data_IF_726385855687
#
_entry.id   IF_726385855687
#
_cell.length_a   1.000
_cell.length_b   1.000
_cell.length_c   1.000
_cell.angle_alpha   90.00
_cell.angle_beta   90.00
_cell.angle_gamma   90.00
#
_symmetry.space_group_name_H-M   'P 1'
#
loop_
_entity.id
_entity.type
_entity.pdbx_description
1 polymer ?
#
# COMPACT_ATOMS: atom_id res chain seq x y z
N UNK A 1 -68.48 48.39 -22.03
CA UNK A 1 -68.79 49.34 -21.13
C UNK A 1 -67.14 49.72 -20.85
N UNK A 2 -66.34 50.73 -20.92
CA UNK A 2 -64.86 51.29 -20.40
C UNK A 2 -64.51 51.01 -18.77
N UNK A 3 -64.08 50.17 -18.55
CA UNK A 3 -62.79 50.51 -17.57
C UNK A 3 -61.86 49.53 -17.00
N UNK A 4 -60.74 49.84 -16.78
CA UNK A 4 -59.48 49.20 -17.11
C UNK A 4 -58.50 49.08 -15.72
N UNK A 5 -57.27 48.47 -16.49
CA UNK A 5 -56.09 48.17 -15.63
C UNK A 5 -55.82 47.87 -13.94
N UNK A 6 -55.29 46.67 -14.44
CA UNK A 6 -54.29 46.43 -13.16
C UNK A 6 -52.38 45.77 -13.59
N UNK A 7 -51.59 46.42 -13.12
CA UNK A 7 -50.26 46.35 -13.49
C UNK A 7 -50.00 45.06 -12.45
N UNK A 8 -49.01 44.38 -12.47
CA UNK A 8 -48.44 43.66 -11.92
C UNK A 8 -47.18 42.83 -12.22
N UNK A 9 -46.43 43.75 -12.14
CA UNK A 9 -45.31 42.71 -12.45
C UNK A 9 -44.55 42.05 -11.45
N UNK A 10 -44.54 40.80 -11.94
CA UNK A 10 -43.41 39.87 -10.92
C UNK A 10 -42.62 39.17 -11.78
N UNK A 11 -41.41 39.05 -12.54
CA UNK A 11 -40.35 38.60 -12.97
C UNK A 11 -39.30 38.19 -11.66
N UNK A 12 -39.71 36.93 -10.74
CA UNK A 12 -38.87 36.79 -9.46
C UNK A 12 -38.10 35.34 -10.46
N UNK A 13 -37.03 35.63 -10.20
CA UNK A 13 -36.55 34.09 -10.14
C UNK A 13 -36.73 33.53 -9.07
N UNK A 14 -36.83 31.87 -9.13
CA UNK A 14 -36.70 30.84 -8.16
C UNK A 14 -36.02 29.59 -8.78
N UNK A 15 -35.02 29.67 -9.22
CA UNK A 15 -34.32 28.41 -9.17
C UNK A 15 -33.16 28.35 -8.19
N UNK A 16 -34.04 27.68 -7.30
CA UNK A 16 -33.21 27.35 -5.84
C UNK A 16 -32.71 26.06 -6.39
N UNK A 17 -31.47 26.21 -6.70
CA UNK A 17 -30.38 24.77 -7.12
C UNK A 17 -29.82 25.05 -5.45
N UNK A 18 -30.42 23.84 -4.86
CA UNK A 18 -30.02 23.31 -3.78
C UNK A 18 -28.82 22.64 -3.86
N UNK A 19 -27.96 23.41 -4.00
CA UNK A 19 -26.26 23.43 -4.21
C UNK A 19 -26.58 23.24 -2.32
N UNK A 20 -26.64 21.99 -1.94
CA UNK A 20 -25.85 21.05 -1.12
C UNK A 20 -24.43 20.65 -0.91
N UNK A 21 -23.79 21.11 -0.24
CA UNK A 21 -22.42 21.10 -0.32
C UNK A 21 -22.57 19.26 0.34
N UNK A 22 -22.61 18.57 -0.79
CA UNK A 22 -22.14 16.89 -0.43
C UNK A 22 -20.78 16.84 0.47
N UNK A 23 -20.81 16.78 1.84
CA UNK A 23 -19.70 16.43 2.33
C UNK A 23 -19.78 15.06 2.12
N UNK A 24 -19.05 14.55 1.10
CA UNK A 24 -18.21 13.21 1.46
C UNK A 24 -18.02 12.92 2.78
N UNK A 25 -18.42 12.22 3.98
CA UNK A 25 -17.83 11.91 5.01
C UNK A 25 -16.10 10.61 4.52
N UNK A 26 -15.59 11.34 4.91
CA UNK A 26 -14.56 10.41 4.42
C UNK A 26 -14.34 9.61 5.45
N UNK A 27 -14.67 8.14 4.64
CA UNK A 27 -14.71 6.87 5.68
C UNK A 27 -13.37 6.64 6.18
N UNK A 28 -13.47 6.39 7.26
CA UNK A 28 -11.99 5.99 8.04
C UNK A 28 -11.13 4.84 7.43
N UNK A 29 -10.03 5.10 6.97
CA UNK A 29 -9.17 4.15 6.11
C UNK A 29 -8.87 3.05 7.43
N UNK A 30 -9.17 2.25 7.04
CA UNK A 30 -8.45 1.06 7.92
C UNK A 30 -7.26 0.90 7.98
N UNK A 31 -6.75 0.14 9.44
CA UNK A 31 -5.65 0.12 9.79
C UNK A 31 -5.08 -0.67 9.10
N UNK A 32 -3.61 -0.79 8.56
CA UNK A 32 -3.14 -2.19 8.29
C UNK A 32 -3.18 -3.42 8.88
N UNK A 33 -3.18 -4.64 8.43
CA UNK A 33 -3.01 -6.13 9.46
C UNK A 33 -1.89 -6.26 10.35
N UNK A 34 -1.75 -6.60 11.38
CA UNK A 34 -0.35 -6.35 12.13
C UNK A 34 1.03 -6.95 11.49
N UNK A 35 0.74 -7.80 10.81
CA UNK A 35 2.27 -8.15 9.91
C UNK A 35 2.30 -7.61 8.10
N UNK A 36 1.47 -6.77 8.22
CA UNK A 36 2.22 -5.73 7.18
C UNK A 36 3.76 -5.47 7.01
N UNK A 37 4.13 -5.73 6.15
CA UNK A 37 5.55 -4.52 5.83
C UNK A 37 5.53 -3.44 6.09
N UNK A 38 6.44 -2.82 6.89
CA UNK A 38 6.15 -1.05 6.65
C UNK A 38 7.28 -1.05 6.36
N UNK A 39 8.28 -1.37 6.30
CA UNK A 39 10.30 -0.91 6.26
C UNK A 39 10.96 -2.37 6.14
N UNK A 40 12.24 -2.05 5.49
CA UNK A 40 12.98 -3.02 4.97
C UNK A 40 14.43 -1.98 5.20
N UNK A 41 15.18 -2.50 5.83
CA UNK A 41 16.35 -1.59 6.04
C UNK A 41 17.76 -2.79 5.68
N UNK A 42 18.96 -2.40 5.43
CA UNK A 42 19.93 -3.17 5.11
C UNK A 42 19.90 -4.16 3.54
N UNK A 43 20.44 -4.99 3.13
CA UNK A 43 20.03 -5.88 2.16
C UNK A 43 20.80 -7.30 2.10
N UNK A 44 20.36 -8.55 0.98
CA UNK A 44 20.86 -9.23 1.33
C UNK A 44 22.40 -10.23 1.15
N UNK A 45 23.56 -9.11 1.00
CA UNK A 45 24.83 -9.44 1.24
C UNK A 45 25.01 -9.10 2.84
N UNK A 46 24.72 -8.11 3.08
CA UNK A 46 25.27 -7.87 4.23
C UNK A 46 24.14 -8.27 5.76
N UNK A 47 22.96 -8.45 5.32
CA UNK A 47 21.92 -8.43 6.14
C UNK A 47 20.97 -7.62 6.26
N UNK A 48 19.83 -8.31 6.54
CA UNK A 48 18.24 -6.94 6.80
C UNK A 48 17.52 -7.28 7.40
N UNK A 49 16.75 -6.09 8.03
CA UNK A 49 15.90 -6.10 8.70
C UNK A 49 14.10 -6.25 8.22
N UNK A 50 13.44 -7.01 8.49
CA UNK A 50 11.81 -6.88 7.76
C UNK A 50 11.32 -6.36 9.06
N UNK A 51 10.58 -4.85 8.88
CA UNK A 51 10.28 -4.52 10.47
C UNK A 51 8.32 -4.42 10.05
N UNK A 52 7.38 -4.78 10.67
CA UNK A 52 5.77 -4.58 10.65
C UNK A 52 4.76 -3.77 10.87
N UNK A 53 4.24 -4.04 11.11
CA UNK A 53 3.15 -2.76 11.27
C UNK A 53 2.45 -2.92 12.96
N UNK A 54 2.83 -3.73 13.40
CA UNK A 54 2.30 -4.00 14.82
C UNK A 54 3.93 -3.73 15.87
N UNK A 55 5.02 -2.90 15.32
CA UNK A 55 6.29 -2.98 15.74
C UNK A 55 7.30 -4.00 15.77
N UNK A 56 6.29 -5.35 15.62
CA UNK A 56 7.87 -6.40 15.68
C UNK A 56 8.99 -6.46 14.42
N UNK A 57 9.57 -6.95 14.65
CA UNK A 57 10.50 -7.08 13.74
C UNK A 57 11.21 -8.68 13.34
N UNK A 58 11.19 -8.68 12.03
CA UNK A 58 12.44 -10.31 11.31
C UNK A 58 13.70 -9.89 10.89
N UNK A 59 14.85 -10.37 11.60
CA UNK A 59 16.42 -10.41 10.90
C UNK A 59 16.63 -11.52 9.78
N UNK A 60 15.93 -12.07 8.97
CA UNK A 60 16.57 -12.96 7.63
C UNK A 60 18.33 -13.68 7.66
N UNK A 61 18.78 -14.73 7.48
CA UNK A 61 19.89 -14.58 7.24
C UNK A 61 20.57 -14.00 6.02
N UNK A 62 21.34 -14.01 5.98
CA UNK A 62 21.85 -13.37 4.25
C UNK A 62 21.53 -14.54 3.41
N UNK A 63 22.11 -13.51 2.36
CA UNK A 63 22.29 -14.98 0.98
C UNK A 63 22.85 -15.58 0.93
N UNK A 64 24.34 -15.24 1.19
CA UNK A 64 25.23 -16.43 1.57
C UNK A 64 25.08 -17.67 2.64
N UNK A 65 24.30 -17.25 3.78
CA UNK A 65 24.14 -17.82 4.96
C UNK A 65 22.76 -18.51 4.15
N UNK A 66 21.51 -18.22 3.70
CA UNK A 66 20.76 -19.14 3.66
C UNK A 66 21.10 -19.71 1.75
N UNK A 67 22.04 -19.73 1.53
CA UNK A 67 22.95 -20.64 0.36
C UNK A 67 23.67 -21.83 0.97
N UNK A 68 24.26 -21.66 1.35
CA UNK A 68 25.68 -22.90 2.72
C UNK A 68 24.34 -23.28 3.11
N UNK A 69 23.33 -23.39 3.91
CA UNK A 69 22.60 -23.92 4.13
C UNK A 69 21.53 -25.15 2.97
N UNK A 70 21.48 -24.71 1.87
CA UNK A 70 21.01 -25.65 0.79
C UNK A 70 22.23 -26.70 0.40
N UNK A 71 23.50 -26.45 1.13
CA UNK A 71 24.58 -27.14 1.07
C UNK A 71 24.07 -28.72 1.92
N UNK A 72 23.34 -28.68 2.80
CA UNK A 72 23.45 -29.77 3.65
C UNK A 72 22.08 -30.73 3.56
N UNK A 73 21.41 -30.46 2.34
CA UNK A 73 20.25 -31.83 1.79
C UNK A 73 21.06 -32.31 1.13
N UNK A 74 20.50 -34.15 1.58
CA UNK A 74 20.94 -35.27 0.85
C UNK A 74 20.70 -34.77 -0.46
N UNK A 75 19.69 -34.85 -1.01
CA UNK A 75 19.60 -35.04 -2.32
C UNK A 75 19.91 -33.77 -3.51
N UNK A 76 20.45 -34.23 -4.38
CA UNK A 76 20.66 -33.11 -5.44
C UNK A 76 19.09 -32.78 -5.74
N UNK A 77 18.31 -32.95 -5.94
CA UNK A 77 16.56 -32.50 -5.99
C UNK A 77 16.56 -31.58 -4.99
N UNK A 78 16.67 -31.92 -3.36
CA UNK A 78 16.61 -30.41 -2.69
C UNK A 78 17.07 -29.82 -2.64
N UNK A 79 18.24 -29.75 -2.88
CA UNK A 79 19.61 -29.06 -3.04
C UNK A 79 19.55 -27.44 -4.26
N UNK A 80 18.98 -28.35 -5.35
CA UNK A 80 18.48 -27.45 -6.48
C UNK A 80 17.47 -26.48 -5.56
N UNK A 81 16.15 -27.32 -5.46
CA UNK A 81 14.80 -26.66 -4.68
C UNK A 81 15.30 -25.66 -3.64
N UNK A 82 16.22 -25.97 -2.71
CA UNK A 82 16.48 -24.98 -2.02
C UNK A 82 17.22 -23.72 -2.67
N UNK A 83 18.12 -23.93 -3.75
CA UNK A 83 18.95 -22.96 -4.11
C UNK A 83 17.89 -21.53 -5.09
N UNK A 84 16.77 -22.74 -5.77
CA UNK A 84 15.96 -21.86 -6.25
C UNK A 84 15.16 -20.96 -5.54
N UNK A 85 14.77 -21.51 -4.66
CA UNK A 85 13.45 -20.98 -3.56
C UNK A 85 14.68 -19.78 -2.89
N UNK A 86 15.68 -20.00 -2.02
CA UNK A 86 16.09 -18.60 -1.90
C UNK A 86 16.75 -17.92 -3.00
N UNK A 87 17.58 -17.68 -4.03
CA UNK A 87 17.53 -16.98 -5.10
C UNK A 87 16.20 -15.90 -5.50
N UNK A 88 15.08 -17.08 -5.51
CA UNK A 88 13.68 -16.18 -6.00
C UNK A 88 13.28 -14.99 -4.75
N UNK A 89 13.51 -16.08 -3.17
CA UNK A 89 12.92 -14.91 -2.16
C UNK A 89 14.06 -13.69 -1.88
N UNK A 90 15.76 -13.63 -2.83
CA UNK A 90 16.01 -13.01 -2.37
C UNK A 90 16.37 -11.76 -3.54
N UNK A 91 15.70 -12.12 -4.69
CA UNK A 91 15.63 -11.70 -6.01
C UNK A 91 14.29 -10.57 -5.67
N UNK A 92 13.07 -10.99 -4.78
CA UNK A 92 12.30 -10.41 -4.82
C UNK A 92 12.04 -9.23 -3.36
N UNK A 93 13.10 -9.47 -2.88
CA UNK A 93 13.62 -7.96 -1.83
C UNK A 93 13.21 -7.04 -2.32
N UNK A 94 14.39 -6.86 -3.70
CA UNK A 94 14.11 -5.37 -4.03
C UNK A 94 12.77 -5.07 -5.05
N UNK A 95 11.99 -6.13 -5.46
CA UNK A 95 10.71 -5.64 -5.62
C UNK A 95 9.84 -4.93 -4.09
N UNK A 96 10.46 -5.93 -3.48
CA UNK A 96 8.96 -5.33 -1.89
C UNK A 96 10.17 -3.88 -1.34
N UNK A 97 11.14 -3.99 -1.88
CA UNK A 97 11.53 -2.38 -1.44
C UNK A 97 11.05 -1.18 -2.12
N UNK A 98 11.19 -1.77 -3.46
CA UNK A 98 10.34 -0.23 -4.53
C UNK A 98 8.92 -0.13 -4.11
N UNK A 99 8.33 -1.40 -3.95
CA UNK A 99 7.14 -1.26 -3.69
C UNK A 99 6.55 -0.51 -2.03
N UNK A 100 7.67 -0.47 -0.94
CA UNK A 100 7.59 0.20 -0.14
C UNK A 100 8.23 1.85 -0.33
N UNK A 101 8.93 1.82 -1.17
CA UNK A 101 9.29 3.46 -1.37
C UNK A 101 7.96 3.80 -2.52
N UNK A 102 7.48 3.46 -3.20
CA UNK A 102 6.42 4.01 -4.02
C UNK A 102 5.04 4.16 -2.71
N UNK A 103 4.78 3.30 -2.12
CA UNK A 103 3.72 3.61 -1.17
C UNK A 103 4.35 4.81 -0.19
N UNK A 104 5.18 4.92 -0.13
CA UNK A 104 5.85 6.11 1.17
C UNK A 104 5.62 7.61 -0.11
N UNK A 105 6.14 7.51 -1.16
CA UNK A 105 5.89 8.53 -1.73
C UNK A 105 4.62 8.82 -2.09
N UNK A 106 3.69 7.73 -2.45
CA UNK A 106 2.18 8.32 -2.48
C UNK A 106 1.36 8.22 -1.19
N UNK A 107 1.43 8.20 -0.16
CA UNK A 107 0.91 8.86 1.05
C UNK A 107 1.54 10.00 1.92
N UNK A 108 2.61 10.55 1.14
CA UNK A 108 3.59 11.98 1.74
C UNK A 108 2.17 13.17 0.43
#
# INVERSE_FOLDING_TARGET
MRTPLALTATVGLAFAAAVLPHATASEPVPEPAPDTVVSVTGDAENGFEIEYYDGSAQYPPTDSEALAECGEYDTRVERVRCRVEVRTWYRDLATLRDALDWAHATRG
#
